data_IF_055053420126
#
_entry.id   IF_055053420126
#
_cell.length_a   1.000
_cell.length_b   1.000
_cell.length_c   1.000
_cell.angle_alpha   90.00
_cell.angle_beta   90.00
_cell.angle_gamma   90.00
#
_symmetry.space_group_name_H-M   'P 1'
#
loop_
_entity.id
_entity.type
_entity.pdbx_description
1 polymer ?
#
# COMPACT_ATOMS: atom_id res chain seq x y z
N UNK A 1 22.44 0.99 19.46
CA UNK A 1 21.11 0.72 19.59
C UNK A 1 20.89 1.49 21.27
N UNK A 2 20.83 2.93 21.16
CA UNK A 2 20.59 3.20 22.83
C UNK A 2 19.12 3.42 22.91
N UNK A 3 18.66 2.30 24.07
CA UNK A 3 17.62 2.72 25.00
C UNK A 3 17.58 4.00 25.57
N UNK A 4 17.06 5.15 25.52
CA UNK A 4 16.55 6.59 26.09
C UNK A 4 15.29 5.61 26.68
N UNK A 5 16.09 5.71 28.16
CA UNK A 5 14.57 5.18 29.24
C UNK A 5 14.49 6.85 29.58
N UNK A 6 12.89 7.06 28.65
CA UNK A 6 12.02 8.26 29.04
C UNK A 6 11.44 8.06 30.26
N UNK A 7 12.21 8.38 31.26
CA UNK A 7 11.62 8.68 32.78
C UNK A 7 10.14 9.52 32.65
N UNK A 8 9.33 8.31 32.51
CA UNK A 8 7.72 9.10 33.15
C UNK A 8 7.68 9.23 34.11
N UNK A 9 8.28 10.53 34.78
CA UNK A 9 7.99 11.14 35.67
C UNK A 9 6.19 11.41 34.95
N UNK A 10 5.19 10.54 36.56
CA UNK A 10 4.21 11.04 36.33
C UNK A 10 3.99 12.54 36.67
N UNK A 11 3.86 13.32 35.61
CA UNK A 11 3.79 14.85 35.49
C UNK A 11 2.03 15.06 36.38
N UNK A 12 2.07 14.55 37.14
CA UNK A 12 0.69 15.51 37.50
C UNK A 12 0.33 16.81 37.17
N UNK A 13 -0.70 17.09 36.11
CA UNK A 13 -0.99 18.33 35.50
C UNK A 13 -0.90 19.11 36.92
N UNK A 14 -0.38 20.78 36.67
CA UNK A 14 -0.34 21.25 37.68
C UNK A 14 -1.82 21.32 38.44
N UNK A 15 -2.84 21.30 37.84
CA UNK A 15 -4.32 21.14 38.59
C UNK A 15 -4.64 20.15 39.50
N UNK A 16 -4.07 19.15 38.98
CA UNK A 16 -4.13 17.97 40.31
C UNK A 16 -3.23 18.26 41.65
N UNK A 17 -2.25 18.38 41.25
CA UNK A 17 -1.63 18.97 42.86
C UNK A 17 -2.05 20.16 43.56
N UNK A 18 -2.82 21.13 42.63
CA UNK A 18 -3.35 22.43 43.15
C UNK A 18 -4.45 21.87 43.97
N UNK A 19 -5.56 20.99 43.47
CA UNK A 19 -6.55 20.35 44.37
C UNK A 19 -6.16 19.48 45.29
N UNK A 20 -5.27 18.90 45.24
CA UNK A 20 -4.64 17.88 46.54
C UNK A 20 -4.37 18.99 47.14
N UNK A 21 -3.30 20.12 47.21
CA UNK A 21 -3.02 21.01 48.25
C UNK A 21 -4.44 21.56 49.13
N UNK A 22 -5.14 22.01 48.04
CA UNK A 22 -6.78 22.25 48.65
C UNK A 22 -7.77 22.02 49.22
N UNK A 23 -7.68 20.50 48.70
CA UNK A 23 -8.71 19.17 49.60
C UNK A 23 -7.65 18.78 51.25
N UNK A 24 -6.27 19.20 50.87
CA UNK A 24 -5.45 18.85 52.46
C UNK A 24 -5.99 20.00 53.47
N UNK A 25 -5.74 21.14 52.82
CA UNK A 25 -6.37 22.60 53.31
C UNK A 25 -7.51 22.80 53.98
N UNK A 26 -8.51 22.31 53.42
CA UNK A 26 -10.29 22.14 53.55
C UNK A 26 -9.68 21.02 54.60
N UNK A 27 -9.26 19.43 55.04
CA UNK A 27 -9.60 18.70 55.90
C UNK A 27 -8.93 19.03 57.19
N UNK A 28 -8.10 19.66 56.88
CA UNK A 28 -7.28 20.60 58.12
C UNK A 28 -7.97 21.19 58.82
N UNK A 29 -8.61 22.47 57.76
CA UNK A 29 -9.63 23.55 58.85
C UNK A 29 -11.11 22.71 59.02
N UNK A 30 -11.30 22.17 58.69
CA UNK A 30 -12.37 21.01 59.43
C UNK A 30 -11.81 20.05 60.62
N UNK A 31 -10.74 19.76 60.66
CA UNK A 31 -10.22 18.92 61.92
C UNK A 31 -10.05 20.68 63.08
N UNK A 32 -9.29 21.37 62.46
CA UNK A 32 -9.35 22.33 63.75
C UNK A 32 -10.85 22.95 64.15
N UNK A 33 -11.59 22.73 63.12
CA UNK A 33 -13.24 23.62 63.37
C UNK A 33 -13.51 22.85 64.59
N UNK A 34 -13.29 21.22 64.05
CA UNK A 34 -13.97 19.94 65.21
C UNK A 34 -13.20 19.95 66.89
N UNK A 35 -12.33 20.10 66.55
CA UNK A 35 -10.96 20.39 67.66
C UNK A 35 -11.51 21.81 69.05
N UNK A 36 -11.84 22.49 68.35
CA UNK A 36 -12.08 24.08 68.67
C UNK A 36 -13.79 23.97 68.93
N UNK A 37 -14.59 22.94 68.57
CA UNK A 37 -15.89 23.11 69.03
C UNK A 37 -16.14 21.82 70.22
N UNK A 38 -15.13 20.97 69.90
CA UNK A 38 -15.06 19.71 71.65
C UNK A 38 -13.82 20.40 72.98
N UNK A 39 -13.51 21.69 72.45
CA UNK A 39 -12.97 22.19 73.46
C UNK A 39 -14.03 23.17 73.95
N UNK A 40 -14.48 23.99 73.98
CA UNK A 40 -15.51 24.80 74.01
C UNK A 40 -16.72 24.33 74.53
N UNK A 41 -17.47 23.38 73.94
CA UNK A 41 -18.60 22.74 74.40
C UNK A 41 -18.60 21.47 75.30
N UNK A 42 -17.41 20.62 75.03
CA UNK A 42 -16.64 19.42 75.77
C UNK A 42 -16.02 19.72 76.96
N UNK A 43 -15.27 20.53 77.60
CA UNK A 43 -14.19 20.69 78.44
C UNK A 43 -14.72 22.14 79.03
N UNK A 44 -14.53 22.54 80.51
CA UNK A 44 -14.54 23.56 80.95
C UNK A 44 -14.34 25.32 80.46
N UNK A 45 -15.69 25.63 80.04
CA UNK A 45 -15.23 27.16 78.89
C UNK A 45 -14.19 28.04 79.25
N UNK A 46 -13.06 27.63 78.57
CA UNK A 46 -11.54 28.86 78.37
C UNK A 46 -12.27 30.05 77.82
N UNK A 47 -12.70 29.59 76.69
CA UNK A 47 -13.37 30.87 76.09
C UNK A 47 -15.05 31.19 76.07
N UNK A 48 -15.50 32.74 75.74
CA UNK A 48 -16.53 32.70 75.39
C UNK A 48 -16.62 33.05 74.33
N UNK A 49 -17.63 32.28 73.07
CA UNK A 49 -17.59 32.27 71.74
C UNK A 49 -18.64 32.63 71.34
N UNK A 50 -19.91 32.38 72.37
CA UNK A 50 -21.01 31.99 72.52
C UNK A 50 -21.75 30.68 72.43
N UNK A 51 -22.85 30.60 72.51
CA UNK A 51 -23.59 29.54 72.62
C UNK A 51 -23.60 28.30 71.30
N UNK A 52 -23.71 27.12 71.35
CA UNK A 52 -23.75 26.06 70.62
C UNK A 52 -24.86 26.54 68.99
N UNK A 53 -25.94 27.02 69.73
CA UNK A 53 -27.21 27.50 68.68
C UNK A 53 -26.46 28.65 67.68
N UNK A 54 -26.09 29.84 68.49
CA UNK A 54 -25.14 30.31 67.65
C UNK A 54 -23.80 30.10 66.30
N UNK A 55 -23.01 29.08 66.93
CA UNK A 55 -22.16 28.36 66.19
C UNK A 55 -23.26 27.46 65.26
N UNK A 56 -24.00 26.96 65.13
CA UNK A 56 -24.82 26.12 64.45
C UNK A 56 -25.30 27.07 63.02
N UNK A 57 -25.76 28.60 63.56
CA UNK A 57 -26.62 29.46 62.79
C UNK A 57 -24.91 30.12 61.88
N UNK A 58 -24.11 30.06 62.53
CA UNK A 58 -22.69 30.71 61.69
C UNK A 58 -22.58 29.80 60.38
N UNK A 59 -22.29 28.69 61.26
CA UNK A 59 -22.16 27.12 60.00
C UNK A 59 -23.36 27.18 59.15
N UNK A 60 -24.71 27.21 58.85
CA UNK A 60 -25.74 27.84 58.32
C UNK A 60 -25.37 28.36 57.12
N UNK A 61 -25.33 29.78 57.71
CA UNK A 61 -24.81 31.08 57.09
C UNK A 61 -23.47 30.91 56.03
N UNK A 62 -22.25 30.22 56.42
CA UNK A 62 -21.53 29.87 55.56
C UNK A 62 -21.88 28.80 54.74
N UNK A 63 -22.51 28.10 55.17
CA UNK A 63 -22.98 27.00 54.15
C UNK A 63 -23.46 27.25 53.50
N UNK A 64 -24.33 28.34 53.75
CA UNK A 64 -25.76 28.87 52.55
C UNK A 64 -25.37 29.58 51.65
N UNK A 65 -24.05 30.47 52.15
CA UNK A 65 -23.25 31.18 51.48
C UNK A 65 -22.63 30.33 49.87
N UNK A 66 -21.77 29.32 50.43
CA UNK A 66 -20.84 28.17 49.92
C UNK A 66 -21.44 27.43 48.93
N UNK A 67 -22.27 27.16 49.36
CA UNK A 67 -23.07 26.41 48.60
C UNK A 67 -23.14 26.72 46.90
N UNK A 68 -24.21 27.99 46.81
CA UNK A 68 -24.83 28.11 46.11
C UNK A 68 -23.06 28.61 45.00
N UNK A 69 -22.39 29.39 45.44
CA UNK A 69 -20.75 29.43 44.96
C UNK A 69 -20.51 28.09 44.61
N UNK A 70 -19.78 27.54 45.38
CA UNK A 70 -19.35 26.00 44.81
C UNK A 70 -20.60 25.59 43.37
N UNK A 71 -21.79 25.48 43.55
CA UNK A 71 -22.55 25.31 42.33
C UNK A 71 -22.24 25.80 41.35
N UNK A 72 -22.61 27.14 41.33
CA UNK A 72 -21.96 28.35 40.34
C UNK A 72 -20.71 27.63 39.40
N UNK A 73 -19.84 27.40 40.17
CA UNK A 73 -18.17 27.28 40.05
C UNK A 73 -18.52 25.74 39.51
N UNK A 74 -19.44 24.74 39.91
CA UNK A 74 -19.62 23.38 39.30
C UNK A 74 -19.91 23.84 38.12
N UNK A 75 -20.74 24.31 37.94
CA UNK A 75 -21.63 24.10 36.47
C UNK A 75 -20.74 24.98 35.55
N UNK A 76 -19.75 26.30 36.15
CA UNK A 76 -18.76 26.65 35.16
C UNK A 76 -17.65 26.08 34.50
N UNK A 77 -17.25 25.20 35.47
CA UNK A 77 -16.14 24.62 36.06
C UNK A 77 -16.69 22.93 34.42
N UNK A 78 -17.73 22.47 34.48
CA UNK A 78 -18.43 21.36 33.55
C UNK A 78 -18.46 22.47 32.09
N UNK A 79 -19.63 23.44 31.94
CA UNK A 79 -19.34 23.92 30.99
C UNK A 79 -18.19 24.20 30.41
N UNK A 80 -17.02 24.75 30.36
CA UNK A 80 -15.73 24.97 30.16
C UNK A 80 -15.09 23.76 30.04
N UNK A 81 -15.00 22.48 30.67
CA UNK A 81 -15.07 21.07 30.50
C UNK A 81 -15.41 20.04 29.23
N UNK A 82 -16.87 20.48 28.61
CA UNK A 82 -17.82 19.86 27.76
C UNK A 82 -16.92 21.16 26.76
N UNK A 83 -16.72 22.39 26.16
CA UNK A 83 -16.32 22.85 25.67
C UNK A 83 -15.18 22.39 25.09
N UNK A 84 -13.43 22.32 26.08
CA UNK A 84 -12.71 21.30 25.81
C UNK A 84 -13.05 20.12 25.06
N UNK A 85 -13.48 19.05 25.77
CA UNK A 85 -13.87 18.22 24.85
C UNK A 85 -14.80 18.22 23.70
N UNK A 86 -15.54 19.23 23.30
CA UNK A 86 -15.99 19.43 22.12
C UNK A 86 -14.81 19.94 20.82
N UNK A 87 -13.56 20.58 21.35
CA UNK A 87 -12.33 20.89 20.96
C UNK A 87 -12.01 19.58 20.43
N UNK A 88 -11.21 19.34 21.58
CA UNK A 88 -10.75 17.19 21.16
C UNK A 88 -11.00 16.33 20.34
N UNK A 89 -12.63 16.62 20.28
CA UNK A 89 -13.25 15.72 19.02
C UNK A 89 -13.31 16.18 17.82
N UNK A 90 -13.05 17.38 18.17
CA UNK A 90 -13.43 18.66 16.12
C UNK A 90 -12.04 17.99 15.75
N UNK A 91 -11.11 17.97 16.42
CA UNK A 91 -9.63 17.59 15.81
C UNK A 91 -9.46 16.46 15.81
N UNK A 92 -9.82 15.37 16.09
CA UNK A 92 -9.88 14.18 16.40
C UNK A 92 -10.39 13.77 15.26
N UNK A 93 -11.89 14.25 14.94
CA UNK A 93 -12.47 13.72 13.67
C UNK A 93 -11.85 14.42 12.25
N UNK A 94 -11.21 15.50 12.23
CA UNK A 94 -10.33 15.64 11.53
C UNK A 94 -9.36 14.94 10.90
N UNK A 95 -8.04 15.01 12.19
CA UNK A 95 -7.36 14.04 11.74
C UNK A 95 -7.69 12.77 11.40
N UNK A 96 -8.96 12.00 11.99
CA UNK A 96 -9.22 10.38 11.66
C UNK A 96 -9.47 10.61 9.77
N UNK A 97 -10.18 11.78 9.49
CA UNK A 97 -10.62 12.01 7.78
C UNK A 97 -9.54 12.83 7.40
N UNK A 98 -8.50 12.65 7.40
CA UNK A 98 -7.07 13.32 6.69
C UNK A 98 -6.26 12.03 7.06
N UNK A 99 -6.46 11.07 8.01
CA UNK A 99 -5.91 9.67 7.55
C UNK A 99 -6.50 8.74 7.12
N UNK A 100 -7.81 8.99 6.79
CA UNK A 100 -9.03 8.22 6.01
C UNK A 100 -8.22 8.98 4.35
N UNK A 101 -8.76 9.82 3.99
CA UNK A 101 -7.75 10.24 3.00
C UNK A 101 -6.24 9.52 2.40
N UNK A 102 -5.41 10.02 3.32
CA UNK A 102 -4.45 9.79 2.62
C UNK A 102 -4.28 7.99 2.65
N UNK A 103 -4.99 7.18 3.75
CA UNK A 103 -4.54 6.09 3.26
C UNK A 103 -5.61 5.19 1.93
N UNK A 104 -7.00 6.28 1.68
CA UNK A 104 -7.36 5.86 0.37
C UNK A 104 -6.33 5.82 -0.78
N UNK A 105 -5.65 7.15 -0.65
CA UNK A 105 -4.67 7.54 -1.74
C UNK A 105 -3.26 6.93 -1.84
N UNK A 106 -2.71 6.11 -0.71
CA UNK A 106 -1.78 4.85 -0.55
C UNK A 106 -2.52 3.91 -0.91
N UNK A 107 -3.97 3.41 -0.65
CA UNK A 107 -4.32 1.86 -1.14
C UNK A 107 -4.53 2.18 -3.00
N UNK A 108 -4.71 3.31 -3.58
CA UNK A 108 -4.76 3.54 -4.81
C UNK A 108 -3.36 3.26 -5.35
N UNK A 109 -2.32 3.56 -4.71
CA UNK A 109 -1.18 3.78 -5.32
C UNK A 109 -0.49 2.18 -5.18
N UNK A 110 -0.76 1.55 -4.36
CA UNK A 110 -0.03 0.50 -4.16
C UNK A 110 -1.15 -1.13 -5.01
N UNK A 111 -2.11 -0.55 -5.00
CA UNK A 111 -3.00 -1.32 -6.58
C UNK A 111 -2.15 -1.08 -7.82
N UNK A 112 -1.86 0.30 -7.87
CA UNK A 112 -1.41 0.50 -9.54
C UNK A 112 -0.16 0.16 -9.28
N UNK A 113 1.11 -0.39 -8.25
CA UNK A 113 2.03 -0.58 -7.87
C UNK A 113 1.87 -2.10 -8.18
N UNK A 114 1.23 -3.12 -7.52
CA UNK A 114 0.66 -3.87 -7.72
C UNK A 114 0.16 -4.66 -9.18
N UNK A 115 -0.42 -3.87 -9.52
CA UNK A 115 -1.05 -4.09 -11.30
C UNK A 115 0.44 -4.43 -12.13
N UNK A 116 1.14 -2.99 -11.96
CA UNK A 116 2.55 -3.01 -12.62
C UNK A 116 3.20 -3.72 -12.45
N UNK A 117 3.43 -4.65 -11.03
CA UNK A 117 4.27 -5.78 -11.11
C UNK A 117 3.67 -6.96 -11.60
N UNK A 118 2.10 -7.23 -11.56
CA UNK A 118 1.89 -8.04 -12.28
C UNK A 118 2.42 -8.46 -13.51
N UNK A 119 2.47 -7.14 -14.64
CA UNK A 119 2.28 -6.83 -15.58
C UNK A 119 3.77 -7.24 -16.18
N UNK A 120 4.88 -6.89 -15.24
CA UNK A 120 6.08 -6.82 -15.26
C UNK A 120 6.35 -8.40 -15.12
N UNK A 121 5.75 -9.04 -14.29
CA UNK A 121 6.07 -10.51 -14.12
C UNK A 121 5.43 -11.52 -15.02
N UNK A 122 4.67 -11.35 -15.66
CA UNK A 122 3.47 -11.70 -16.93
C UNK A 122 4.73 -11.80 -18.36
N UNK A 123 4.80 -10.20 -18.45
CA UNK A 123 5.52 -10.36 -19.55
C UNK A 123 7.29 -10.71 -19.46
N UNK A 124 7.80 -10.78 -18.42
CA UNK A 124 9.17 -11.67 -18.66
C UNK A 124 8.25 -13.10 -18.66
N UNK A 125 7.64 -13.77 -17.90
CA UNK A 125 6.96 -15.32 -18.29
C UNK A 125 7.42 -15.64 -19.14
N UNK A 126 6.27 -14.70 -20.23
CA UNK A 126 5.60 -15.14 -21.56
C UNK A 126 7.10 -15.02 -22.54
N UNK A 127 7.80 -13.93 -22.63
CA UNK A 127 8.97 -13.79 -23.19
C UNK A 127 9.42 -15.01 -23.16
N UNK A 128 9.98 -15.15 -21.58
CA UNK A 128 11.20 -16.68 -21.49
C UNK A 128 10.25 -17.61 -21.91
N UNK A 129 8.62 -17.93 -22.22
CA UNK A 129 8.29 -18.97 -22.27
C UNK A 129 8.25 -19.00 -23.99
N UNK A 130 8.39 -18.21 -24.89
CA UNK A 130 8.35 -17.65 -25.85
C UNK A 130 9.76 -18.31 -26.71
N UNK A 131 10.95 -18.05 -25.68
CA UNK A 131 12.51 -18.20 -25.76
C UNK A 131 12.43 -19.66 -25.34
N UNK A 132 12.01 -20.07 -24.56
CA UNK A 132 12.14 -21.55 -24.32
C UNK A 132 11.10 -22.88 -24.95
N UNK A 133 10.70 -22.59 -25.91
CA UNK A 133 9.43 -22.79 -26.69
C UNK A 133 10.12 -23.19 -28.00
N UNK A 134 11.19 -21.92 -28.52
CA UNK A 134 12.14 -21.76 -29.75
C UNK A 134 13.31 -22.56 -29.18
N UNK A 135 14.28 -22.46 -27.89
CA UNK A 135 15.12 -24.00 -27.59
C UNK A 135 14.52 -25.04 -27.79
N UNK A 136 13.39 -25.44 -27.36
CA UNK A 136 12.91 -26.84 -27.85
C UNK A 136 13.41 -27.65 -28.70
N UNK A 137 14.34 -28.63 -28.89
CA UNK A 137 14.20 -29.71 -30.22
C UNK A 137 12.87 -30.47 -30.01
N UNK A 138 12.86 -30.28 -31.43
CA UNK A 138 11.48 -31.15 -31.89
C UNK A 138 11.56 -31.70 -32.97
N UNK A 139 12.08 -30.58 -34.18
CA UNK A 139 11.98 -31.03 -35.12
C UNK A 139 13.01 -31.84 -35.70
N UNK A 140 12.30 -33.48 -36.42
CA UNK A 140 13.38 -34.16 -36.95
C UNK A 140 13.95 -33.93 -38.15
N UNK A 141 14.96 -33.77 -38.78
CA UNK A 141 15.49 -33.13 -40.07
C UNK A 141 16.77 -34.27 -40.24
N UNK A 142 16.78 -34.94 -41.65
CA UNK A 142 17.92 -35.54 -42.29
C UNK A 142 18.84 -33.83 -42.78
N UNK A 143 20.02 -33.72 -42.24
CA UNK A 143 20.94 -32.90 -42.36
C UNK A 143 22.39 -33.36 -42.57
N UNK A 144 23.42 -33.60 -43.50
CA UNK A 144 24.60 -33.82 -43.40
C UNK A 144 24.94 -35.04 -43.63
N UNK A 145 23.77 -36.06 -43.69
CA UNK A 145 23.84 -37.30 -43.77
C UNK A 145 23.37 -38.00 -42.52
N UNK A 146 22.87 -37.68 -41.79
CA UNK A 146 22.30 -37.86 -40.56
C UNK A 146 21.10 -37.10 -39.66
N UNK A 147 19.61 -37.79 -39.19
CA UNK A 147 18.89 -37.58 -38.57
C UNK A 147 19.77 -36.73 -37.36
N UNK A 148 18.91 -35.41 -37.29
CA UNK A 148 18.52 -34.34 -36.25
C UNK A 148 17.48 -33.58 -35.38
N UNK A 149 17.82 -33.95 -34.04
CA UNK A 149 16.33 -33.14 -33.33
C UNK A 149 16.64 -31.60 -33.40
N UNK A 150 16.39 -30.96 -33.86
CA UNK A 150 16.68 -29.41 -33.86
C UNK A 150 15.76 -28.44 -33.23
N UNK A 151 15.60 -27.66 -32.63
CA UNK A 151 15.18 -26.20 -32.49
C UNK A 151 15.25 -25.34 -33.08
N UNK A 152 13.87 -24.96 -33.26
CA UNK A 152 13.68 -23.40 -34.26
C UNK A 152 15.65 -22.69 -33.92
N UNK A 153 15.47 -22.31 -33.15
CA UNK A 153 16.93 -21.53 -32.30
C UNK A 153 18.13 -22.05 -32.99
N UNK A 154 18.45 -23.43 -32.73
CA UNK A 154 19.53 -24.34 -33.62
C UNK A 154 19.34 -23.91 -35.41
N UNK A 155 18.17 -24.19 -35.58
CA UNK A 155 17.74 -23.55 -37.30
C UNK A 155 18.30 -22.45 -37.70
N UNK A 156 18.02 -21.30 -36.84
CA UNK A 156 18.26 -19.99 -37.50
C UNK A 156 19.50 -19.60 -36.57
N UNK A 157 20.13 -19.73 -35.54
CA UNK A 157 20.97 -19.49 -35.18
C UNK A 157 22.44 -20.20 -35.23
N UNK A 158 22.70 -21.87 -35.10
CA UNK A 158 23.90 -22.63 -35.58
C UNK A 158 23.90 -22.29 -37.16
N UNK A 159 25.33 -21.81 -37.18
CA UNK A 159 26.08 -21.84 -38.36
C UNK A 159 26.26 -23.15 -39.10
N UNK A 160 25.85 -24.26 -38.61
CA UNK A 160 25.98 -25.52 -38.84
C UNK A 160 24.57 -25.69 -40.18
N UNK A 161 23.85 -24.96 -39.57
CA UNK A 161 22.70 -25.25 -40.22
C UNK A 161 21.68 -24.21 -41.18
N UNK A 162 22.46 -23.01 -41.07
CA UNK A 162 21.87 -21.91 -41.41
C UNK A 162 22.14 -22.01 -43.61
N UNK A 163 20.92 -21.95 -44.05
CA UNK A 163 21.08 -21.59 -45.22
C UNK A 163 20.96 -22.86 -46.03
N UNK A 164 20.51 -24.29 -45.33
CA UNK A 164 21.04 -25.68 -45.69
C UNK A 164 19.46 -25.96 -46.41
N UNK A 165 19.30 -26.54 -47.44
CA UNK A 165 17.80 -26.39 -48.07
C UNK A 165 17.00 -27.43 -47.38
N UNK A 166 17.09 -28.64 -46.61
CA UNK A 166 16.44 -29.16 -45.89
C UNK A 166 15.35 -28.07 -44.26
N UNK A 167 16.21 -26.84 -44.31
CA UNK A 167 15.57 -26.02 -42.98
C UNK A 167 14.90 -25.22 -43.99
N UNK A 168 15.14 -24.79 -44.80
CA UNK A 168 14.66 -23.54 -46.01
C UNK A 168 13.49 -24.13 -46.01
N UNK A 169 13.34 -25.26 -46.72
CA UNK A 169 12.61 -26.09 -47.04
C UNK A 169 10.94 -26.06 -46.07
N UNK A 170 11.72 -26.79 -45.05
CA UNK A 170 11.08 -26.61 -43.62
C UNK A 170 10.41 -25.40 -42.85
N UNK A 171 11.16 -24.49 -43.03
CA UNK A 171 10.69 -22.83 -42.78
C UNK A 171 9.55 -22.65 -43.68
N UNK A 172 9.53 -23.17 -45.10
CA UNK A 172 8.27 -22.44 -45.76
C UNK A 172 7.18 -23.24 -45.83
N UNK A 173 7.26 -24.41 -44.89
CA UNK A 173 5.86 -25.14 -44.71
C UNK A 173 5.13 -25.03 -43.50
N UNK A 174 5.86 -23.88 -42.12
CA UNK A 174 5.37 -23.30 -41.52
C UNK A 174 3.68 -22.70 -41.60
N UNK A 175 3.48 -21.69 -42.60
CA UNK A 175 2.30 -21.51 -42.91
C UNK A 175 1.34 -22.18 -42.61
N UNK A 176 1.55 -23.37 -43.67
CA UNK A 176 0.45 -24.43 -43.85
C UNK A 176 0.50 -25.18 -42.90
N UNK A 177 1.52 -25.85 -41.70
CA UNK A 177 1.29 -26.80 -40.85
C UNK A 177 0.32 -25.80 -39.65
N UNK A 178 0.88 -24.78 -39.62
CA UNK A 178 -0.11 -23.50 -38.45
C UNK A 178 -1.56 -23.96 -38.91
N UNK A 179 -1.76 -23.75 -39.99
CA UNK A 179 -3.39 -24.01 -40.90
C UNK A 179 -3.86 -25.05 -40.60
N UNK A 180 -3.27 -26.07 -41.09
CA UNK A 180 -3.73 -27.62 -41.22
C UNK A 180 -3.06 -28.98 -40.68
N UNK A 181 -2.53 -28.32 -39.80
CA UNK A 181 -1.43 -29.38 -38.80
C UNK A 181 -1.96 -29.68 -37.73
N UNK A 182 -2.18 -30.87 -37.17
CA UNK A 182 -2.59 -31.42 -36.34
C UNK A 182 -1.89 -32.65 -35.14
N UNK A 183 -0.16 -32.42 -35.41
CA UNK A 183 0.65 -33.10 -35.34
C UNK A 183 1.33 -32.21 -33.98
N UNK A 184 2.25 -32.74 -33.60
CA UNK A 184 3.41 -32.15 -32.25
C UNK A 184 3.63 -30.67 -32.69
N UNK A 185 4.20 -30.37 -34.18
CA UNK A 185 5.01 -29.44 -34.55
C UNK A 185 4.16 -28.60 -34.35
N UNK A 186 2.71 -28.96 -35.38
CA UNK A 186 1.87 -27.83 -35.22
C UNK A 186 1.51 -27.35 -34.12
N UNK A 187 0.98 -28.10 -32.80
CA UNK A 187 0.89 -27.61 -31.46
C UNK A 187 2.09 -26.79 -31.20
N UNK A 188 3.28 -27.25 -31.14
CA UNK A 188 4.46 -26.16 -30.77
C UNK A 188 4.71 -24.48 -31.71
N UNK A 189 4.20 -24.82 -33.00
CA UNK A 189 4.44 -23.27 -33.80
C UNK A 189 3.60 -23.12 -32.98
N UNK A 190 2.07 -23.32 -33.10
CA UNK A 190 1.36 -22.53 -32.20
C UNK A 190 0.96 -21.96 -31.08
N UNK A 191 1.79 -22.71 -30.10
CA UNK A 191 2.33 -22.28 -28.81
C UNK A 191 3.24 -21.42 -28.77
N UNK A 192 3.98 -21.06 -29.82
CA UNK A 192 4.78 -20.22 -29.81
C UNK A 192 4.28 -19.05 -30.37
N UNK A 193 3.42 -19.05 -31.15
CA UNK A 193 3.04 -17.91 -31.83
C UNK A 193 2.12 -17.24 -30.83
N UNK A 194 1.06 -18.27 -29.78
CA UNK A 194 0.36 -17.59 -28.71
C UNK A 194 0.97 -16.74 -27.72
N UNK A 195 2.46 -17.44 -27.32
CA UNK A 195 3.12 -17.05 -26.55
C UNK A 195 3.98 -15.64 -26.48
N UNK A 196 4.44 -15.21 -27.98
CA UNK A 196 4.77 -14.12 -28.73
C UNK A 196 3.10 -13.20 -28.54
N UNK A 197 2.48 -13.63 -29.05
CA UNK A 197 0.95 -12.51 -28.79
C UNK A 197 0.90 -12.34 -27.35
N UNK A 198 0.73 -13.00 -26.35
CA UNK A 198 0.92 -12.82 -25.09
C UNK A 198 1.86 -11.77 -24.27
N UNK A 199 2.80 -12.28 -25.04
CA UNK A 199 3.55 -10.94 -24.46
C UNK A 199 3.81 -9.67 -25.20
N UNK A 200 3.55 -9.72 -26.40
CA UNK A 200 3.30 -8.57 -27.10
C UNK A 200 2.13 -7.38 -26.26
N UNK A 201 0.88 -8.48 -25.79
CA UNK A 201 0.05 -7.82 -25.44
C UNK A 201 0.24 -7.17 -24.16
N UNK A 202 1.26 -7.83 -23.03
CA UNK A 202 1.17 -7.49 -21.82
C UNK A 202 2.60 -6.56 -21.89
N UNK A 203 3.25 -6.34 -22.83
CA UNK A 203 4.15 -5.70 -23.03
C UNK A 203 3.68 -4.57 -23.41
N UNK A 204 2.72 -4.33 -24.20
CA UNK A 204 1.92 -3.06 -24.85
C UNK A 204 1.36 -2.53 -23.54
N UNK A 205 0.67 -2.91 -22.42
CA UNK A 205 0.14 -2.80 -21.27
C UNK A 205 1.17 -2.43 -19.97
N UNK A 206 2.53 -2.89 -19.74
CA UNK A 206 3.11 -2.70 -19.42
C UNK A 206 3.90 -0.98 -19.39
N UNK A 207 4.48 -0.96 -20.52
CA UNK A 207 4.55 0.25 -21.07
C UNK A 207 4.02 1.34 -20.95
N UNK A 208 2.31 1.36 -20.87
CA UNK A 208 2.01 2.81 -20.28
C UNK A 208 2.25 2.76 -19.07
N UNK A 209 2.40 2.05 -18.29
CA UNK A 209 2.72 2.14 -16.72
C UNK A 209 4.08 2.59 -16.56
N UNK A 210 5.05 2.71 -17.45
CA UNK A 210 6.02 3.02 -17.28
C UNK A 210 6.35 4.39 -17.26
N UNK A 211 7.18 4.99 -16.74
CA UNK A 211 7.49 6.56 -16.55
C UNK A 211 9.03 6.70 -17.43
N UNK A 212 9.99 5.62 -17.52
CA UNK A 212 10.96 6.02 -17.99
C UNK A 212 11.18 5.82 -19.34
N UNK A 213 11.40 6.35 -20.12
CA UNK A 213 11.57 5.91 -21.38
C UNK A 213 12.58 4.88 -22.01
N UNK A 214 13.79 4.81 -20.80
CA UNK A 214 14.81 3.77 -21.41
C UNK A 214 13.86 2.37 -20.97
N UNK A 215 13.10 2.26 -20.18
CA UNK A 215 12.55 0.59 -19.61
C UNK A 215 11.75 0.21 -20.72
N UNK A 216 10.79 1.88 -20.96
CA UNK A 216 10.00 1.10 -22.58
C UNK A 216 10.74 1.06 -23.62
N UNK A 217 11.65 1.45 -23.68
CA UNK A 217 12.45 1.34 -25.26
C UNK A 217 13.19 -0.73 -25.07
N UNK A 218 13.54 -0.21 -23.77
CA UNK A 218 14.03 -1.69 -23.56
C UNK A 218 12.97 -2.59 -23.62
N UNK A 219 11.75 -3.37 -22.87
CA UNK A 219 10.67 -3.65 -23.50
C UNK A 219 10.12 -4.05 -25.28
N UNK A 220 9.97 -2.87 -25.03
CA UNK A 220 9.73 -2.49 -26.78
C UNK A 220 10.55 -3.14 -27.49
N UNK A 221 12.10 -3.48 -27.84
CA UNK A 221 12.42 -4.02 -28.17
C UNK A 221 13.41 -5.59 -27.88
N UNK A 222 12.96 -6.18 -26.41
CA UNK A 222 12.99 -7.38 -26.61
C UNK A 222 11.57 -8.13 -27.36
N UNK A 223 10.71 -7.64 -27.29
CA UNK A 223 9.33 -7.96 -27.74
C UNK A 223 9.82 -7.93 -29.25
N UNK A 224 9.98 -7.14 -30.10
CA UNK A 224 10.23 -6.62 -31.20
C UNK A 224 11.42 -7.27 -31.96
N UNK A 225 12.84 -8.17 -31.28
CA UNK A 225 13.47 -8.96 -31.46
C UNK A 225 12.53 -9.83 -31.64
N UNK A 226 12.00 -11.00 -30.88
CA UNK A 226 11.11 -12.04 -31.21
C UNK A 226 10.14 -12.02 -32.20
N UNK A 227 9.49 -11.01 -32.22
CA UNK A 227 8.57 -10.54 -33.50
C UNK A 227 9.29 -10.69 -34.70
N UNK A 228 10.57 -9.55 -34.91
CA UNK A 228 11.22 -9.83 -36.13
C UNK A 228 11.31 -11.73 -36.66
N UNK A 229 12.34 -12.30 -35.42
CA UNK A 229 12.28 -13.68 -35.88
C UNK A 229 11.40 -14.26 -35.94
N UNK A 230 10.03 -14.48 -35.46
CA UNK A 230 9.08 -15.31 -35.99
C UNK A 230 8.41 -14.65 -37.52
N UNK A 231 8.58 -13.70 -37.68
CA UNK A 231 8.60 -13.08 -38.80
C UNK A 231 9.16 -14.01 -40.01
N UNK A 232 10.39 -13.69 -39.93
CA UNK A 232 11.53 -14.27 -40.69
C UNK A 232 11.45 -15.32 -41.37
N UNK A 233 11.02 -16.33 -40.51
CA UNK A 233 10.78 -17.95 -40.00
C UNK A 233 9.17 -18.25 -41.06
N UNK A 234 8.60 -17.57 -40.88
CA UNK A 234 7.09 -17.77 -41.39
C UNK A 234 5.92 -18.02 -40.40
N UNK A 235 6.46 -17.90 -38.97
CA UNK A 235 5.26 -18.03 -37.93
C UNK A 235 4.48 -16.82 -37.99
N UNK A 236 4.53 -15.60 -38.19
CA UNK A 236 3.68 -14.73 -37.95
C UNK A 236 3.40 -14.38 -39.70
N UNK A 237 2.39 -14.02 -39.94
CA UNK A 237 1.43 -13.42 -41.19
C UNK A 237 2.17 -12.21 -41.16
N UNK A 238 1.79 -11.90 -42.56
CA UNK A 238 1.97 -10.04 -42.50
C UNK A 238 1.37 -9.32 -42.09
N UNK A 239 0.06 -9.95 -41.91
CA UNK A 239 -1.28 -9.04 -41.22
C UNK A 239 -0.68 -9.05 -39.72
N UNK A 240 -0.55 -9.95 -39.01
CA UNK A 240 -0.47 -9.91 -37.65
C UNK A 240 0.45 -9.17 -37.21
N UNK A 241 1.73 -9.66 -38.05
CA UNK A 241 3.10 -8.59 -37.63
C UNK A 241 2.75 -7.39 -37.98
N UNK A 242 2.14 -6.50 -38.60
CA UNK A 242 1.57 -5.29 -38.83
C UNK A 242 0.51 -5.16 -37.93
N UNK A 243 -0.33 -5.58 -37.29
CA UNK A 243 -0.76 -5.32 -36.32
C UNK A 243 -0.09 -5.39 -34.76
N UNK A 244 0.53 -6.23 -34.69
CA UNK A 244 1.74 -6.46 -33.08
C UNK A 244 2.58 -4.96 -33.09
N UNK A 245 2.84 -4.55 -34.59
CA UNK A 245 3.60 -3.44 -34.58
C UNK A 245 2.89 -2.15 -34.66
N UNK A 246 1.79 -1.87 -34.87
CA UNK A 246 0.53 -1.06 -34.83
C UNK A 246 0.28 -0.77 -33.39
N UNK A 247 -0.08 -2.05 -32.40
CA UNK A 247 -0.19 -2.41 -30.95
C UNK A 247 1.08 -1.32 -30.36
N UNK A 248 2.23 -1.95 -30.54
CA UNK A 248 3.36 -1.18 -29.98
C UNK A 248 3.68 -0.08 -30.13
N UNK A 249 3.45 0.83 -31.01
CA UNK A 249 3.32 1.95 -31.83
C UNK A 249 2.76 2.86 -30.83
N UNK A 250 1.25 2.25 -30.29
CA UNK A 250 0.34 2.73 -29.61
C UNK A 250 0.49 2.77 -28.29
N UNK A 251 1.03 2.03 -27.74
CA UNK A 251 1.43 1.75 -26.54
C UNK A 251 2.35 2.76 -25.97
N UNK A 252 3.48 2.74 -26.54
CA UNK A 252 4.35 3.83 -26.75
C UNK A 252 3.81 5.71 -26.93
N UNK A 253 3.02 5.18 -27.94
CA UNK A 253 2.71 6.88 -28.18
C UNK A 253 1.13 7.30 -26.73
N UNK A 254 0.86 6.39 -25.93
CA UNK A 254 0.10 6.58 -25.00
C UNK A 254 1.13 6.81 -23.74
N UNK A 255 1.88 6.41 -23.80
CA UNK A 255 3.05 6.43 -22.36
C UNK A 255 3.79 7.95 -22.48
N UNK A 256 3.67 8.92 -24.00
CA UNK A 256 4.04 10.29 -23.45
C UNK A 256 3.46 11.00 -22.72
N UNK A 257 4.21 11.88 -21.52
CA UNK A 257 3.56 12.30 -20.76
C UNK A 257 3.13 13.66 -21.63
N UNK A 258 1.94 13.76 -21.43
CA UNK A 258 1.11 14.65 -21.56
C UNK A 258 1.24 15.98 -20.72
#
# INVERSE_FOLDING_TARGET
MNYVEEKRTKSYPLLVKLLLVLTAIAAIIALIGVYVYYDHFGRDNFWNFGNQESFGLFGDYIGGLLNPILTFLTVALLVWSIQIQIKELQKSTSALEETKIAHQEQLALNIKESERKQLHDSSNMHIKNCEDLLNKPIFELFVNHRNHMLSIYDMIHDPKYQGKSPINDLLYTFPTILEQGNDSNARHLYSIKNQLAFSISTVCSLITYLKLNALRHSWDSRVQTLMVECKEINILSEEEFNDFKLALLGANEMAKPT
#
